data_IF_786559340438
#
_entry.id   IF_786559340438
#
_cell.length_a   1.000
_cell.length_b   1.000
_cell.length_c   1.000
_cell.angle_alpha   90.00
_cell.angle_beta   90.00
_cell.angle_gamma   90.00
#
_symmetry.space_group_name_H-M   'P 1'
#
loop_
_entity.id
_entity.type
_entity.pdbx_description
1 polymer ?
#
# COMPACT_ATOMS: atom_id res chain seq x y z
N UNK A 1 11.77 2.07 3.38
CA UNK A 1 12.61 2.65 2.35
C UNK A 1 13.20 2.08 1.62
N UNK A 2 13.79 0.40 1.78
CA UNK A 2 14.20 0.00 0.22
C UNK A 2 13.36 -0.07 -1.21
N UNK A 3 11.91 -0.82 -0.61
CA UNK A 3 11.27 -1.08 -1.74
C UNK A 3 10.71 0.81 -3.06
N UNK A 4 10.97 1.61 -2.35
CA UNK A 4 11.36 2.54 -2.60
C UNK A 4 12.09 2.96 -3.47
N UNK A 5 13.13 2.95 -2.94
CA UNK A 5 14.34 2.83 -3.63
C UNK A 5 14.88 2.04 -4.83
N UNK A 6 14.18 0.47 -4.45
CA UNK A 6 14.73 -0.10 -5.54
C UNK A 6 13.88 0.26 -6.41
N UNK A 7 12.17 0.31 -6.68
CA UNK A 7 11.67 1.05 -7.78
C UNK A 7 11.73 2.44 -8.53
N UNK A 8 12.62 3.15 -7.64
CA UNK A 8 12.55 4.57 -7.92
C UNK A 8 12.93 4.35 -9.96
N UNK A 9 13.83 3.98 -10.51
CA UNK A 9 13.55 3.78 -11.73
C UNK A 9 12.35 3.50 -12.59
N UNK A 10 11.50 2.80 -12.15
CA UNK A 10 10.49 2.59 -12.61
C UNK A 10 9.21 3.94 -12.18
N UNK A 11 9.54 4.00 -11.14
CA UNK A 11 8.35 5.38 -10.85
C UNK A 11 8.93 6.64 -11.83
N UNK A 12 10.03 7.18 -11.78
CA UNK A 12 10.70 8.14 -12.56
C UNK A 12 10.34 7.77 -14.28
N UNK A 13 10.18 6.73 -14.40
CA UNK A 13 9.64 6.21 -16.41
C UNK A 13 8.43 6.55 -16.29
N UNK A 14 7.53 6.01 -14.94
CA UNK A 14 6.01 6.36 -14.83
C UNK A 14 5.45 7.43 -15.15
N UNK A 15 4.06 7.33 -15.86
CA UNK A 15 3.21 8.64 -15.98
C UNK A 15 2.64 9.22 -14.70
N UNK A 16 2.11 8.49 -13.93
CA UNK A 16 1.77 8.50 -12.72
C UNK A 16 2.23 8.07 -11.69
N UNK A 17 2.53 8.35 -10.61
CA UNK A 17 2.50 7.45 -9.09
C UNK A 17 1.78 8.10 -8.31
N UNK A 18 1.48 7.06 -7.14
CA UNK A 18 0.57 7.35 -5.94
C UNK A 18 1.55 6.46 -5.23
N UNK A 19 0.96 7.73 -3.97
CA UNK A 19 1.62 6.55 -2.36
C UNK A 19 0.09 6.82 -2.06
N UNK A 20 0.19 5.70 -1.46
CA UNK A 20 -1.56 5.08 -0.76
C UNK A 20 -0.88 3.97 0.92
N UNK A 21 -1.76 5.12 1.55
CA UNK A 21 -1.60 5.03 2.88
C UNK A 21 -2.61 4.33 3.36
N UNK A 22 -3.06 3.37 4.26
CA UNK A 22 -4.10 2.68 5.15
C UNK A 22 -3.74 3.47 6.34
N UNK A 23 -5.29 4.32 7.05
CA UNK A 23 -5.22 4.51 7.72
C UNK A 23 -6.16 3.74 8.76
N UNK A 24 -5.69 3.49 10.14
CA UNK A 24 -7.25 2.45 10.95
C UNK A 24 -8.25 3.70 11.36
N UNK A 25 -9.41 2.79 11.50
CA UNK A 25 -10.32 3.69 12.07
C UNK A 25 -10.31 4.39 13.25
N UNK A 26 -10.82 5.68 12.73
CA UNK A 26 -10.49 6.71 13.94
C UNK A 26 -9.42 7.63 14.07
N UNK A 27 -8.49 7.80 13.55
CA UNK A 27 -7.41 7.94 12.68
C UNK A 27 -8.26 9.68 12.34
N UNK A 28 -7.46 10.83 13.03
CA UNK A 28 -7.98 11.90 12.47
C UNK A 28 -7.44 12.07 10.93
N UNK A 29 -8.23 12.57 10.40
CA UNK A 29 -8.02 12.98 9.07
C UNK A 29 -7.59 14.34 8.47
N UNK A 30 -7.35 15.12 10.17
CA UNK A 30 -6.88 16.65 9.78
C UNK A 30 -5.55 16.43 10.62
N UNK A 31 -4.83 14.82 11.07
CA UNK A 31 -3.40 15.15 11.96
C UNK A 31 -2.97 14.96 10.28
N UNK A 32 -1.20 15.86 10.81
CA UNK A 32 -0.40 15.85 9.89
C UNK A 32 -0.07 14.78 8.92
N UNK A 33 0.23 14.49 7.53
CA UNK A 33 0.33 13.90 6.43
C UNK A 33 1.55 13.26 6.99
N UNK A 34 2.06 11.84 7.58
CA UNK A 34 3.77 11.58 7.72
C UNK A 34 3.83 11.36 6.45
N UNK A 35 3.40 11.24 4.92
CA UNK A 35 3.98 11.19 3.91
C UNK A 35 4.97 12.37 3.27
N UNK A 36 5.19 13.38 3.76
CA UNK A 36 5.36 14.92 3.42
C UNK A 36 7.42 14.25 2.80
N UNK A 37 8.18 13.59 4.05
CA UNK A 37 9.37 12.86 3.70
C UNK A 37 9.61 12.49 2.49
N UNK A 38 8.33 11.22 2.50
CA UNK A 38 8.60 10.57 0.91
C UNK A 38 8.18 11.30 0.14
N UNK A 39 7.15 11.92 -0.30
CA UNK A 39 6.63 12.92 -1.16
C UNK A 39 8.22 14.21 -1.89
N UNK A 40 8.89 14.67 -0.78
CA UNK A 40 10.61 15.55 -0.70
C UNK A 40 11.36 14.43 -1.00
N UNK A 41 11.62 13.25 -0.79
CA UNK A 41 12.28 12.15 -1.35
C UNK A 41 12.30 11.79 -2.86
N UNK A 42 11.26 11.78 -3.28
CA UNK A 42 10.70 11.48 -4.40
C UNK A 42 10.58 12.44 -5.56
N UNK A 43 10.49 13.76 -4.92
CA UNK A 43 10.56 14.86 -5.85
C UNK A 43 11.93 15.31 -6.35
N UNK A 44 12.62 15.04 -5.14
CA UNK A 44 14.42 14.90 -5.30
C UNK A 44 15.19 14.34 -6.87
N UNK A 45 14.17 13.24 -7.07
CA UNK A 45 14.71 12.43 -7.96
C UNK A 45 13.81 12.13 -9.14
N UNK A 46 13.05 13.25 -9.20
CA UNK A 46 12.25 14.12 -10.33
C UNK A 46 11.03 13.39 -10.67
N UNK A 47 10.80 12.59 -9.40
CA UNK A 47 9.05 11.78 -8.85
C UNK A 47 7.89 12.96 -8.33
N UNK A 48 7.10 13.10 -9.46
CA UNK A 48 5.78 14.11 -8.97
C UNK A 48 4.81 12.66 -8.18
N UNK A 49 4.30 12.61 -6.95
CA UNK A 49 3.62 11.63 -6.39
C UNK A 49 2.41 12.26 -5.63
N UNK A 50 1.23 11.83 -6.15
CA UNK A 50 0.04 11.74 -5.17
C UNK A 50 -0.37 11.29 -4.41
N UNK A 51 -0.84 11.51 -3.16
CA UNK A 51 -0.91 11.10 -2.11
C UNK A 51 -2.48 10.58 -1.43
N UNK A 52 -2.49 9.29 -1.13
CA UNK A 52 -3.56 8.71 -0.60
C UNK A 52 -3.85 7.79 0.40
N UNK A 53 -5.13 8.17 1.14
CA UNK A 53 -5.53 7.76 2.02
C UNK A 53 -6.76 7.09 2.22
N UNK A 54 -6.79 5.99 2.63
CA UNK A 54 -7.09 4.36 2.16
C UNK A 54 -7.88 4.46 3.87
N UNK A 55 -8.69 4.14 4.15
CA UNK A 55 -9.54 3.91 5.87
C UNK A 55 -9.47 2.32 5.78
N UNK A 56 -9.40 1.78 6.76
CA UNK A 56 -9.93 0.66 6.58
C UNK A 56 -10.92 -0.11 6.53
N UNK A 57 -12.19 -0.57 6.20
CA UNK A 57 -13.23 -1.15 6.07
C UNK A 57 -13.60 -1.98 7.40
N UNK A 58 -14.19 -1.04 8.41
CA UNK A 58 -13.87 -2.38 9.84
C UNK A 58 -14.85 -3.79 9.71
N UNK A 59 -14.38 -4.68 10.17
CA UNK A 59 -14.44 -6.05 10.38
C UNK A 59 -15.90 -6.77 10.53
N UNK A 60 -16.84 -6.06 9.54
CA UNK A 60 -17.91 -6.46 9.28
C UNK A 60 -18.87 -6.17 8.33
N UNK A 61 -18.09 -6.01 6.96
CA UNK A 61 -18.54 -5.86 5.50
C UNK A 61 -17.94 -7.35 5.46
N UNK A 62 -18.74 -8.86 5.85
CA UNK A 62 -18.61 -10.39 5.28
C UNK A 62 -18.50 -10.00 3.66
N UNK A 63 -17.91 -10.06 2.78
CA UNK A 63 -17.56 -10.36 1.58
C UNK A 63 -16.41 -10.54 0.75
N UNK A 64 -15.41 -10.80 1.41
CA UNK A 64 -13.95 -11.69 1.11
C UNK A 64 -14.14 -12.78 0.97
N UNK A 65 -13.52 -13.68 0.22
CA UNK A 65 -13.67 -14.79 -0.26
C UNK A 65 -12.23 -15.72 0.53
N UNK A 66 -11.86 -15.04 2.09
CA UNK A 66 -11.00 -15.33 2.76
C UNK A 66 -11.82 -15.32 4.54
N UNK A 67 -11.89 -16.50 5.42
CA UNK A 67 -12.47 -16.16 6.48
C UNK A 67 -12.10 -14.86 7.31
N UNK A 68 -12.61 -14.05 7.77
CA UNK A 68 -12.97 -12.98 8.92
C UNK A 68 -11.60 -12.55 9.72
N UNK A 69 -10.90 -13.88 9.98
CA UNK A 69 -9.83 -13.63 11.34
C UNK A 69 -8.85 -13.04 10.64
N UNK A 70 -8.42 -12.53 9.55
CA UNK A 70 -6.86 -11.79 9.16
C UNK A 70 -7.22 -10.72 9.13
N UNK A 71 -6.86 -10.16 10.06
CA UNK A 71 -7.40 -8.11 9.65
C UNK A 71 -6.35 -7.87 8.70
N UNK A 72 -5.52 -8.56 8.12
CA UNK A 72 -4.85 -8.50 6.92
C UNK A 72 -5.53 -8.58 5.17
N UNK A 73 -6.49 -9.41 5.26
CA UNK A 73 -7.11 -9.22 4.32
C UNK A 73 -7.72 -7.97 3.71
N UNK A 74 -8.68 -6.72 4.48
CA UNK A 74 -9.20 -6.10 4.21
C UNK A 74 -8.13 -4.84 3.81
N UNK A 75 -6.93 -5.13 4.24
CA UNK A 75 -5.86 -4.05 3.29
C UNK A 75 -5.29 -4.71 2.45
N UNK A 76 -5.10 -5.79 2.01
CA UNK A 76 -4.92 -6.42 0.51
C UNK A 76 -5.60 -5.97 -0.26
N UNK A 77 -7.26 -6.10 -0.16
CA UNK A 77 -8.29 -6.09 -1.07
C UNK A 77 -8.49 -4.46 -1.05
N UNK A 78 -8.10 -3.54 -0.29
CA UNK A 78 -8.42 -2.25 -0.17
C UNK A 78 -7.47 -1.32 -1.39
N UNK A 79 -5.92 -2.36 -0.99
CA UNK A 79 -4.81 -1.88 -2.16
C UNK A 79 -5.18 -2.02 -3.74
N UNK A 80 -5.88 -3.31 -3.67
CA UNK A 80 -6.40 -3.64 -5.45
C UNK A 80 -7.02 -3.26 -5.38
N UNK A 81 -8.33 -3.59 -4.88
CA UNK A 81 -9.56 -2.40 -5.43
C UNK A 81 -9.13 -0.94 -5.98
N UNK A 82 -7.98 -0.17 -5.04
CA UNK A 82 -7.57 1.12 -5.55
C UNK A 82 -6.91 1.50 -6.46
N UNK A 83 -6.34 0.14 -6.85
CA UNK A 83 -5.01 -0.11 -7.77
C UNK A 83 -5.77 -0.49 -9.39
N UNK A 84 -7.22 -0.69 -9.06
CA UNK A 84 -8.10 -1.11 -10.14
C UNK A 84 -8.88 0.16 -10.33
N UNK A 85 -9.14 0.62 -9.62
CA UNK A 85 -10.02 2.02 -9.61
C UNK A 85 -9.21 3.15 -10.16
N UNK A 86 -7.67 3.18 -10.25
CA UNK A 86 -6.79 4.15 -10.74
C UNK A 86 -6.23 3.51 -12.29
N UNK A 87 -6.50 2.16 -12.36
CA UNK A 87 -5.82 1.80 -13.36
C UNK A 87 -3.94 1.41 -13.22
N UNK A 88 -3.77 1.38 -11.91
CA UNK A 88 -1.91 1.16 -11.83
C UNK A 88 -2.06 -0.20 -12.77
N UNK A 89 -1.15 0.05 -13.31
CA UNK A 89 0.12 -0.92 -14.00
C UNK A 89 0.88 -2.03 -13.10
N UNK A 90 1.50 -1.21 -11.94
CA UNK A 90 2.52 -1.88 -10.97
C UNK A 90 1.99 -1.55 -9.62
N UNK A 91 1.99 -2.20 -8.56
CA UNK A 91 2.28 -2.13 -7.28
C UNK A 91 3.35 -2.16 -6.73
N UNK A 92 4.00 -1.18 -6.06
CA UNK A 92 5.34 -1.43 -5.09
C UNK A 92 4.61 -1.85 -3.48
N UNK A 93 5.34 -2.35 -2.92
CA UNK A 93 5.08 -2.27 -1.37
C UNK A 93 6.42 -2.57 -1.17
N UNK A 94 6.41 -1.99 0.22
CA UNK A 94 7.49 -2.40 0.91
C UNK A 94 7.60 -3.47 1.68
N UNK A 95 8.10 -4.37 2.12
CA UNK A 95 8.35 -5.29 3.26
C UNK A 95 8.90 -4.29 4.51
N UNK A 96 7.88 -4.06 5.22
CA UNK A 96 7.59 -4.16 6.59
C UNK A 96 8.80 -2.54 6.84
N UNK A 97 8.17 -1.49 7.69
CA UNK A 97 8.01 -0.44 8.08
C UNK A 97 7.50 0.82 8.61
N UNK A 98 6.06 0.31 8.83
CA UNK A 98 5.13 0.94 9.72
C UNK A 98 4.71 0.56 10.65
N UNK A 99 4.12 -0.53 10.49
CA UNK A 99 3.21 -1.35 11.28
C UNK A 99 3.69 -2.36 12.38
N UNK A 100 4.49 -1.96 13.34
CA UNK A 100 5.35 -2.89 14.24
C UNK A 100 5.07 -4.26 14.78
N UNK A 101 3.78 -4.95 14.00
CA UNK A 101 2.79 -5.90 14.70
C UNK A 101 2.93 -7.17 13.89
N UNK A 102 3.89 -7.72 13.08
CA UNK A 102 4.60 -8.88 12.43
C UNK A 102 5.61 -9.74 12.77
N UNK A 103 6.12 -9.83 13.26
CA UNK A 103 7.17 -10.58 13.25
C UNK A 103 7.65 -11.87 13.23
N UNK A 104 6.62 -12.73 13.17
CA UNK A 104 6.28 -14.08 13.82
C UNK A 104 5.97 -14.57 11.92
N UNK A 105 5.21 -14.60 10.80
CA UNK A 105 4.52 -15.26 10.06
C UNK A 105 4.84 -13.89 8.83
N UNK A 106 4.78 -14.88 7.39
CA UNK A 106 4.94 -14.35 6.13
C UNK A 106 3.50 -13.79 5.61
N UNK A 107 3.55 -12.63 5.91
CA UNK A 107 2.24 -11.96 7.08
C UNK A 107 0.75 -12.58 5.81
N UNK A 108 -0.17 -12.42 6.42
CA UNK A 108 -1.91 -12.59 5.97
C UNK A 108 -1.63 -11.28 4.59
N UNK A 109 -1.54 -10.32 4.28
CA UNK A 109 -1.23 -9.20 3.15
C UNK A 109 -1.08 -9.81 2.34
N UNK A 110 0.61 -9.97 2.57
CA UNK A 110 1.39 -10.58 1.46
C UNK A 110 1.01 -11.81 0.62
N UNK A 111 0.25 -12.86 1.45
CA UNK A 111 -0.18 -14.06 1.22
C UNK A 111 -1.40 -13.94 -0.03
N UNK A 112 -2.39 -12.79 0.70
CA UNK A 112 -3.66 -12.52 -0.13
C UNK A 112 -3.40 -11.66 -1.19
N UNK A 113 -2.51 -10.91 -1.11
CA UNK A 113 -1.67 -9.93 -2.55
C UNK A 113 -1.46 -10.92 -3.37
N UNK A 114 -0.35 -11.90 -3.37
CA UNK A 114 -0.15 -13.16 -4.25
C UNK A 114 -1.39 -13.77 -4.69
N UNK A 115 -2.35 -14.11 -3.90
CA UNK A 115 -3.55 -15.01 -4.52
C UNK A 115 -3.98 -14.35 -5.45
N UNK A 116 -4.73 -12.91 -4.90
CA UNK A 116 -5.35 -11.91 -5.26
C UNK A 116 -5.12 -10.78 -6.03
N UNK A 117 -3.60 -11.06 -7.12
CA UNK A 117 -3.08 -9.29 -7.40
C UNK A 117 -3.74 -9.50 -8.67
N UNK A 118 -4.15 -8.59 -9.39
CA UNK A 118 -4.77 -8.44 -10.53
C UNK A 118 -3.50 -7.87 -11.44
N UNK A 119 -2.58 -7.61 -11.00
CA UNK A 119 -1.16 -6.51 -11.70
C UNK A 119 0.25 -6.85 -10.70
N UNK A 120 1.10 -6.71 -11.62
CA UNK A 120 2.27 -6.74 -11.25
C UNK A 120 2.85 -6.44 -10.05
N UNK A 121 3.42 -7.06 -9.14
CA UNK A 121 3.20 -6.66 -7.65
C UNK A 121 5.07 -6.70 -7.30
N UNK A 122 5.92 -5.53 -7.55
CA UNK A 122 6.98 -5.67 -6.55
C UNK A 122 7.27 -5.45 -5.14
N UNK A 123 7.95 -6.25 -4.83
CA UNK A 123 8.18 -6.48 -3.24
C UNK A 123 9.47 -6.32 -2.97
N UNK A 124 9.65 -5.63 -2.02
CA UNK A 124 11.59 -5.78 -1.52
C UNK A 124 12.04 -5.14 0.04
N UNK A 125 12.67 -5.96 0.38
CA UNK A 125 12.60 -5.89 1.52
C UNK A 125 14.36 -5.42 2.45
#
# INVERSE_FOLDING_TARGET
>A
ARALRDALPLLAAAEQVEIVRMADPGEDRDAPEPLDAVCGHLQRHGVHARTHRLVRAGAGAGGGLLPDWSPDVPVAEALLSHAADTGADLLVMGGYGHSRAWELALGGVTRTMLKSMTLPVLMSH
#
